data_IF_490230411625
#
_entry.id   IF_490230411625
#
_cell.length_a   1.000
_cell.length_b   1.000
_cell.length_c   1.000
_cell.angle_alpha   90.00
_cell.angle_beta   90.00
_cell.angle_gamma   90.00
#
_symmetry.space_group_name_H-M   'P 1'
#
loop_
_entity.id
_entity.type
_entity.pdbx_description
1 polymer ?
#
# COMPACT_ATOMS: atom_id res chain seq x y z
N UNK A 1 8.72 -26.57 -32.42
CA UNK A 1 8.82 -26.63 -30.93
C UNK A 1 8.13 -26.34 -29.53
N UNK A 2 7.68 -25.15 -29.13
CA UNK A 2 6.92 -24.86 -28.41
C UNK A 2 5.29 -25.32 -28.23
N UNK A 3 4.64 -25.68 -29.02
CA UNK A 3 3.14 -26.42 -29.20
C UNK A 3 3.38 -27.67 -28.33
N UNK A 4 4.31 -28.35 -28.74
CA UNK A 4 4.18 -29.60 -28.09
C UNK A 4 4.68 -29.46 -26.57
N UNK A 5 5.42 -28.75 -26.25
CA UNK A 5 5.60 -28.20 -24.47
C UNK A 5 4.11 -27.76 -23.88
N UNK A 6 3.75 -27.11 -24.27
CA UNK A 6 2.54 -26.29 -24.06
C UNK A 6 1.51 -27.39 -23.71
N UNK A 7 1.92 -28.65 -25.03
CA UNK A 7 0.72 -29.42 -24.56
C UNK A 7 0.89 -30.89 -23.36
N UNK A 8 2.10 -31.06 -22.95
CA UNK A 8 2.70 -31.57 -22.13
C UNK A 8 2.66 -31.24 -20.84
N UNK A 9 3.08 -29.63 -20.75
CA UNK A 9 2.31 -28.72 -19.77
C UNK A 9 0.65 -28.98 -19.27
N UNK A 10 -0.26 -29.09 -20.11
CA UNK A 10 -1.33 -29.57 -19.93
C UNK A 10 -1.31 -30.60 -18.91
N UNK A 11 -1.46 -31.79 -19.84
CA UNK A 11 -1.10 -33.09 -19.36
C UNK A 11 -0.83 -33.21 -18.00
N UNK A 12 0.50 -32.59 -17.49
CA UNK A 12 0.51 -32.76 -15.97
C UNK A 12 -0.13 -32.04 -14.79
N UNK A 13 0.00 -30.46 -15.44
CA UNK A 13 -1.24 -29.93 -14.76
C UNK A 13 -2.68 -29.66 -14.60
N UNK A 14 -3.46 -30.28 -15.75
CA UNK A 14 -4.56 -31.24 -15.30
C UNK A 14 -4.98 -32.24 -14.86
N UNK A 15 -3.76 -32.87 -14.15
CA UNK A 15 -4.03 -33.72 -13.60
C UNK A 15 -4.14 -33.14 -11.84
N UNK A 16 -3.12 -32.21 -11.64
CA UNK A 16 -2.96 -31.59 -10.39
C UNK A 16 -4.03 -30.53 -10.08
N UNK A 17 -4.75 -29.47 -10.91
CA UNK A 17 -5.88 -29.42 -11.13
C UNK A 17 -7.17 -30.03 -11.35
N UNK A 18 -6.74 -31.19 -11.34
CA UNK A 18 -7.82 -32.18 -11.23
C UNK A 18 -8.79 -32.65 -10.16
N UNK A 19 -7.84 -32.11 -9.02
CA UNK A 19 -8.35 -32.88 -7.67
C UNK A 19 -9.18 -31.37 -6.54
N UNK A 20 -8.67 -30.46 -6.60
CA UNK A 20 -9.37 -29.20 -6.41
C UNK A 20 -10.53 -28.34 -7.14
N UNK A 21 -11.56 -27.90 -7.32
CA UNK A 21 -12.24 -26.89 -8.37
C UNK A 21 -12.03 -25.69 -7.88
N UNK A 22 -11.50 -25.49 -7.20
CA UNK A 22 -11.04 -23.70 -6.55
C UNK A 22 -9.70 -24.02 -6.11
N UNK A 23 -8.93 -23.05 -6.85
CA UNK A 23 -7.53 -22.91 -6.18
C UNK A 23 -7.45 -21.52 -5.79
N UNK A 24 -6.83 -21.43 -4.66
CA UNK A 24 -6.59 -19.68 -4.19
C UNK A 24 -4.80 -19.83 -3.90
N UNK A 25 -4.62 -18.73 -4.72
CA UNK A 25 -3.22 -18.41 -4.49
C UNK A 25 -2.95 -17.03 -4.18
N UNK A 26 -2.14 -16.61 -2.94
CA UNK A 26 -1.58 -15.53 -2.79
C UNK A 26 -0.39 -15.43 -3.61
N UNK A 27 -0.09 -13.87 -4.15
CA UNK A 27 0.83 -13.96 -4.58
C UNK A 27 1.47 -12.17 -3.70
N UNK A 28 2.67 -12.46 -3.12
CA UNK A 28 2.94 -11.23 -1.72
C UNK A 28 4.34 -10.63 -2.58
N UNK A 29 4.64 -9.85 -2.21
CA UNK A 29 5.48 -9.35 -1.75
C UNK A 29 6.17 -7.77 -2.58
N UNK A 30 7.52 -7.17 -2.23
CA UNK A 30 7.46 -5.61 -2.46
C UNK A 30 7.24 -5.10 -3.95
N UNK A 31 6.88 -3.59 -4.01
CA UNK A 31 6.45 -3.29 -5.01
C UNK A 31 7.83 -3.21 -5.92
N UNK A 32 7.39 -3.57 -7.45
CA UNK A 32 7.98 -3.90 -8.64
C UNK A 32 8.83 -5.06 -8.53
N UNK A 33 8.77 -6.30 -7.50
CA UNK A 33 9.00 -7.47 -7.67
C UNK A 33 8.77 -8.08 -9.33
N UNK A 34 7.45 -8.06 -9.33
CA UNK A 34 6.91 -8.82 -11.30
C UNK A 34 5.49 -9.62 -10.58
N UNK A 35 4.78 -8.67 -9.65
CA UNK A 35 3.52 -9.72 -9.46
C UNK A 35 2.35 -10.05 -10.26
N UNK A 36 2.30 -8.64 -10.70
CA UNK A 36 1.12 -8.42 -11.68
C UNK A 36 1.57 -9.27 -13.55
N UNK A 37 3.09 -9.43 -13.61
CA UNK A 37 3.30 -10.17 -14.95
C UNK A 37 3.85 -11.42 -14.38
N UNK A 38 3.58 -12.28 -13.05
CA UNK A 38 3.59 -13.71 -13.13
C UNK A 38 1.93 -13.99 -12.84
N UNK A 39 1.22 -12.99 -12.45
CA UNK A 39 -0.07 -13.03 -11.91
C UNK A 39 -0.84 -13.32 -13.51
N UNK A 40 -0.51 -12.57 -14.74
CA UNK A 40 -0.92 -12.67 -15.98
C UNK A 40 -0.42 -13.96 -16.39
N UNK A 41 0.85 -14.41 -16.33
CA UNK A 41 1.61 -15.44 -17.18
C UNK A 41 0.56 -17.19 -16.43
N UNK A 42 0.15 -16.89 -15.06
CA UNK A 42 -0.22 -17.93 -14.38
C UNK A 42 -2.17 -17.97 -15.30
N UNK A 43 -2.69 -16.74 -15.25
CA UNK A 43 -3.97 -17.07 -15.96
C UNK A 43 -3.76 -17.23 -17.42
N UNK A 44 -2.98 -16.56 -18.11
CA UNK A 44 -2.87 -16.98 -19.73
C UNK A 44 -2.75 -18.51 -19.40
N UNK A 45 -1.92 -19.00 -18.99
CA UNK A 45 -1.21 -20.44 -18.83
C UNK A 45 -2.26 -21.66 -18.67
N UNK A 46 -2.85 -21.10 -17.33
CA UNK A 46 -3.91 -21.90 -16.51
C UNK A 46 -5.32 -22.20 -17.58
N UNK A 47 -5.75 -21.21 -17.59
CA UNK A 47 -6.96 -20.56 -18.06
C UNK A 47 -7.13 -20.69 -19.47
N UNK A 48 -6.29 -20.20 -20.21
CA UNK A 48 -6.30 -19.47 -21.59
C UNK A 48 -6.91 -18.31 -21.41
N UNK A 49 -7.21 -17.63 -20.28
CA UNK A 49 -7.77 -15.68 -20.59
C UNK A 49 -7.10 -14.83 -19.78
N UNK A 50 -6.65 -13.83 -20.32
CA UNK A 50 -5.94 -12.63 -20.05
C UNK A 50 -6.78 -12.42 -18.71
N UNK A 51 -6.08 -11.71 -17.94
CA UNK A 51 -6.71 -11.35 -16.59
C UNK A 51 -7.68 -10.49 -16.75
N UNK A 52 -9.46 -10.85 -16.72
CA UNK A 52 -10.37 -9.90 -16.66
C UNK A 52 -11.37 -9.71 -15.32
N UNK A 53 -10.89 -8.42 -15.25
CA UNK A 53 -11.72 -7.59 -14.21
C UNK A 53 -10.40 -7.79 -12.56
N UNK A 54 -9.42 -6.61 -12.91
CA UNK A 54 -8.90 -6.28 -11.80
C UNK A 54 -9.55 -4.94 -11.01
N UNK A 55 -10.20 -5.64 -10.03
CA UNK A 55 -10.85 -5.08 -8.89
C UNK A 55 -10.10 -4.36 -7.95
N UNK A 56 -9.20 -3.12 -8.62
CA UNK A 56 -8.64 -2.21 -7.65
C UNK A 56 -9.55 -2.05 -6.14
N UNK A 57 -9.62 -2.42 -4.92
CA UNK A 57 -10.39 -2.00 -4.11
C UNK A 57 -9.73 -1.25 -3.83
N UNK A 58 -10.81 0.18 -3.70
CA UNK A 58 -10.31 1.87 -3.53
C UNK A 58 -10.13 1.96 -2.10
N UNK A 59 -9.50 1.82 -1.11
CA UNK A 59 -9.45 2.01 0.22
C UNK A 59 -8.77 3.52 0.09
N UNK A 60 -9.54 4.59 0.63
CA UNK A 60 -9.05 5.82 0.60
C UNK A 60 -8.45 6.28 2.25
N UNK A 61 -6.98 6.23 2.35
CA UNK A 61 -6.42 7.12 2.87
C UNK A 61 -4.71 6.43 3.60
N UNK A 62 -3.96 7.15 3.70
CA UNK A 62 -2.81 7.61 3.50
C UNK A 62 -1.41 6.72 4.01
N UNK A 63 -2.14 5.13 3.93
CA UNK A 63 -1.18 3.92 4.61
C UNK A 63 -1.90 2.63 3.84
N UNK A 64 -2.49 2.95 2.55
CA UNK A 64 -2.75 1.69 1.82
C UNK A 64 -2.20 1.01 1.24
N UNK A 65 -2.41 -0.59 0.88
CA UNK A 65 -2.00 -1.90 0.16
C UNK A 65 -2.79 -1.77 -1.21
N UNK A 66 -2.24 -1.98 -2.35
CA UNK A 66 -2.49 -2.03 -3.30
C UNK A 66 -3.33 -3.57 -3.29
N UNK A 67 -4.27 -4.06 -3.15
CA UNK A 67 -4.64 -5.72 -3.13
C UNK A 67 -5.48 -5.79 -4.12
N UNK A 68 -4.42 -6.26 -5.70
CA UNK A 68 -5.78 -6.63 -6.61
C UNK A 68 -6.38 -8.15 -6.29
N UNK A 69 -7.67 -8.37 -6.52
CA UNK A 69 -8.25 -9.32 -6.53
C UNK A 69 -8.55 -9.96 -7.86
N UNK A 70 -7.98 -11.26 -8.31
CA UNK A 70 -8.21 -11.62 -9.84
C UNK A 70 -8.93 -13.36 -9.53
N UNK A 71 -10.53 -13.14 -10.02
CA UNK A 71 -11.24 -14.20 -10.17
C UNK A 71 -10.89 -14.66 -11.53
N UNK A 72 -10.24 -16.10 -12.15
CA UNK A 72 -10.69 -16.41 -13.54
C UNK A 72 -11.40 -17.57 -13.71
N UNK A 73 -12.14 -17.94 -14.23
CA UNK A 73 -13.49 -19.33 -14.66
C UNK A 73 -12.46 -19.58 -15.84
N UNK A 74 -12.66 -21.08 -15.89
CA UNK A 74 -13.01 -21.81 -17.08
C UNK A 74 -14.06 -23.17 -17.00
N UNK A 75 -14.86 -23.19 -17.42
CA UNK A 75 -15.18 -24.35 -17.11
C UNK A 75 -16.10 -24.38 -15.39
N UNK A 76 -15.50 -25.90 -15.04
CA UNK A 76 -16.09 -26.11 -13.50
C UNK A 76 -15.03 -25.44 -12.75
N UNK A 77 -13.79 -24.83 -13.19
CA UNK A 77 -12.82 -24.67 -12.65
C UNK A 77 -12.62 -23.06 -12.21
N UNK A 78 -12.10 -22.57 -11.19
CA UNK A 78 -11.84 -21.25 -10.58
C UNK A 78 -10.42 -21.44 -9.96
N UNK A 79 -9.80 -20.05 -10.57
CA UNK A 79 -8.46 -19.95 -9.42
C UNK A 79 -9.18 -18.38 -9.57
N UNK A 80 -8.59 -18.07 -8.36
CA UNK A 80 -8.62 -16.78 -7.47
C UNK A 80 -6.71 -16.35 -7.09
N UNK A 81 -7.01 -14.85 -7.38
CA UNK A 81 -5.43 -14.67 -7.22
C UNK A 81 -5.56 -13.58 -6.42
N UNK A 82 -5.23 -13.60 -5.26
CA UNK A 82 -4.41 -11.90 -4.62
C UNK A 82 -3.14 -11.54 -4.64
N UNK A 83 -2.90 -10.32 -4.78
CA UNK A 83 -1.82 -9.93 -5.47
C UNK A 83 -1.88 -8.98 -3.88
N UNK A 84 -1.07 -9.14 -2.95
CA UNK A 84 -0.41 -7.82 -2.29
C UNK A 84 0.60 -7.72 -3.05
N UNK A 85 0.81 -5.59 -2.45
CA UNK A 85 2.05 -4.77 -2.61
C UNK A 85 1.93 -4.52 -1.39
N UNK A 86 3.41 -4.61 -1.02
CA UNK A 86 3.61 -4.52 0.42
C UNK A 86 4.52 -2.95 0.92
N UNK A 87 4.38 -2.17 0.12
CA UNK A 87 5.10 -0.95 0.64
C UNK A 87 4.66 -0.72 2.05
N UNK A 88 5.68 -1.03 3.02
CA UNK A 88 5.84 -0.94 4.55
C UNK A 88 4.61 -1.34 5.16
N UNK A 89 4.50 -2.49 5.44
CA UNK A 89 3.77 -3.50 6.24
C UNK A 89 4.03 -3.50 7.63
N UNK A 90 4.80 -2.73 8.40
CA UNK A 90 5.51 -2.43 9.38
C UNK A 90 4.44 -1.55 10.54
N UNK A 91 3.06 -1.84 10.09
CA UNK A 91 1.98 -0.96 10.83
C UNK A 91 1.57 -1.82 12.31
N UNK A 92 2.43 -2.28 12.93
CA UNK A 92 1.62 -2.36 14.47
C UNK A 92 1.30 -1.07 14.73
N UNK A 93 -0.68 -0.93 14.74
CA UNK A 93 -1.29 0.16 14.77
C UNK A 93 -1.36 0.44 16.02
N UNK A 94 -0.44 0.77 16.92
CA UNK A 94 -0.40 1.16 18.45
C UNK A 94 -1.03 2.44 18.59
N UNK A 95 -2.77 2.21 18.47
CA UNK A 95 -3.52 3.74 18.85
C UNK A 95 -2.48 4.70 20.20
N UNK A 96 -1.88 4.16 21.01
CA UNK A 96 -1.29 5.23 21.80
C UNK A 96 -0.37 6.06 20.83
N UNK A 97 0.07 5.70 19.82
CA UNK A 97 1.05 6.58 18.75
C UNK A 97 0.06 7.59 18.38
N UNK A 98 -1.06 7.74 17.78
CA UNK A 98 -1.76 8.97 17.14
C UNK A 98 -2.34 9.94 18.10
N UNK A 99 -2.34 9.62 19.60
CA UNK A 99 -2.16 10.32 20.56
C UNK A 99 -1.46 11.38 20.83
N UNK A 100 -0.20 11.31 19.88
CA UNK A 100 0.95 12.27 19.84
C UNK A 100 1.23 13.31 18.70
N UNK A 101 -0.01 12.69 17.82
CA UNK A 101 0.24 13.87 16.64
C UNK A 101 -0.75 15.04 17.00
N UNK A 102 -0.39 15.93 15.99
CA UNK A 102 -1.40 17.01 15.99
C UNK A 102 -1.99 17.13 15.01
N UNK A 103 -3.36 17.49 14.92
CA UNK A 103 -3.96 17.98 13.81
C UNK A 103 -2.72 18.91 12.91
N UNK A 104 -2.48 18.60 11.39
CA UNK A 104 -2.29 19.70 10.70
C UNK A 104 -3.52 20.81 10.33
N UNK A 105 -2.83 21.82 11.36
CA UNK A 105 -4.07 23.27 10.89
C UNK A 105 -3.95 23.45 9.71
N UNK A 106 -4.73 23.46 8.38
CA UNK A 106 -4.37 24.09 6.88
C UNK A 106 -4.39 25.96 7.51
N UNK A 107 -3.51 26.60 6.79
CA UNK A 107 -3.39 27.66 6.99
C UNK A 107 -4.53 28.86 6.60
N UNK A 108 -5.48 28.15 5.97
CA UNK A 108 -6.83 28.88 6.13
C UNK A 108 -7.70 29.50 7.12
N UNK A 109 -7.53 29.67 8.55
CA UNK A 109 -8.11 29.67 9.09
C UNK A 109 -7.45 30.68 10.47
N UNK A 110 -7.66 32.15 9.25
CA UNK A 110 -6.62 33.09 10.22
C UNK A 110 -7.80 33.83 10.89
N UNK A 111 -7.47 34.04 12.08
CA UNK A 111 -8.64 34.89 13.15
C UNK A 111 -7.07 36.03 13.51
N UNK A 112 -7.78 37.44 13.69
CA UNK A 112 -7.41 38.62 13.81
C UNK A 112 -6.58 38.68 15.32
N UNK A 113 -6.98 37.54 15.85
CA UNK A 113 -6.26 37.55 17.47
C UNK A 113 -5.26 37.04 17.23
N UNK A 114 -4.54 36.25 16.61
CA UNK A 114 -3.12 35.54 15.41
C UNK A 114 -2.40 36.44 14.93
N UNK A 115 -2.59 37.70 14.83
CA UNK A 115 -1.88 38.74 14.15
C UNK A 115 -1.02 39.55 15.23
N UNK A 116 0.37 39.94 14.80
CA UNK A 116 0.92 40.88 15.86
C UNK A 116 -0.25 42.24 15.45
N UNK A 117 0.31 43.27 16.82
CA UNK A 117 -0.29 44.50 16.76
C UNK A 117 0.23 45.52 15.99
N UNK A 118 1.11 45.02 15.47
CA UNK A 118 2.02 45.73 14.08
C UNK A 118 1.02 45.34 12.93
N UNK A 119 0.81 44.31 12.49
CA UNK A 119 0.05 43.62 11.32
C UNK A 119 -1.27 44.23 11.49
N UNK A 120 -2.08 44.19 12.63
CA UNK A 120 -3.34 44.78 12.60
C UNK A 120 -3.35 46.53 12.33
N UNK A 121 -2.66 46.77 12.84
CA UNK A 121 -2.08 48.56 12.59
C UNK A 121 -2.28 49.09 11.34
N UNK A 122 -1.03 47.87 10.85
CA UNK A 122 -1.28 48.48 8.92
C UNK A 122 -1.89 48.27 8.19
N UNK A 123 -3.56 46.80 8.43
CA UNK A 123 -4.51 46.36 7.78
C UNK A 123 -6.04 47.62 8.87
N UNK A 124 -5.34 47.76 9.62
CA UNK A 124 -6.34 49.38 10.52
C UNK A 124 -6.10 50.62 9.64
N UNK A 125 -4.89 50.70 8.66
CA UNK A 125 -4.47 51.76 8.14
C UNK A 125 -4.72 52.18 6.79
N UNK A 126 -4.88 50.46 5.98
CA UNK A 126 -5.18 50.18 4.86
C UNK A 126 -7.14 50.60 5.02
N UNK A 127 -7.89 50.37 6.08
CA UNK A 127 -9.17 50.64 5.91
C UNK A 127 -9.37 52.14 6.73
N UNK A 128 -8.55 52.66 6.84
CA UNK A 128 -9.08 54.28 6.95
C UNK A 128 -9.43 54.33 8.35
N UNK A 129 -8.92 53.38 9.34
CA UNK A 129 -9.17 53.28 10.41
C UNK A 129 -8.24 53.57 11.23
N UNK A 130 -7.99 54.23 12.53
CA UNK A 130 -7.60 54.54 13.65
C UNK A 130 -6.11 53.37 14.11
N UNK A 131 -5.53 53.49 14.06
CA UNK A 131 -3.91 52.73 13.98
C UNK A 131 -3.46 52.73 15.81
N UNK A 132 -3.84 53.75 16.54
CA UNK A 132 -3.96 53.74 18.24
C UNK A 132 -4.48 53.44 19.00
N UNK A 133 -4.27 52.60 19.74
CA UNK A 133 -5.09 52.01 20.74
C UNK A 133 -4.77 50.74 21.47
N UNK A 134 -5.08 50.13 22.46
CA UNK A 134 -4.58 48.48 22.82
C UNK A 134 -5.26 47.64 21.61
N UNK A 135 -4.26 46.55 21.61
CA UNK A 135 -5.02 45.62 20.58
C UNK A 135 -6.24 45.24 20.76
N UNK A 136 -7.01 44.51 21.78
CA UNK A 136 -8.34 44.52 21.51
C UNK A 136 -9.14 45.78 21.33
N UNK A 137 -9.12 47.08 21.37
CA UNK A 137 -9.68 47.68 20.20
C UNK A 137 -9.59 47.77 18.75
N UNK A 138 -8.30 47.81 18.61
CA UNK A 138 -8.08 47.86 17.27
C UNK A 138 -8.94 46.57 16.26
N UNK A 139 -8.58 45.11 17.00
CA UNK A 139 -9.37 44.17 16.55
C UNK A 139 -10.71 44.55 16.47
N UNK A 140 -11.65 45.25 17.55
CA UNK A 140 -12.66 45.46 17.95
C UNK A 140 -13.52 46.38 16.33
N UNK A 141 -12.75 47.13 15.85
CA UNK A 141 -12.61 48.29 14.69
C UNK A 141 -13.05 47.44 13.72
N UNK A 142 -11.42 46.74 13.19
CA UNK A 142 -11.54 45.90 12.61
C UNK A 142 -12.38 44.84 11.80
N UNK A 143 -12.92 44.39 13.09
CA UNK A 143 -14.05 42.97 12.78
C UNK A 143 -15.70 43.46 12.50
N UNK A 144 -15.98 45.14 13.12
CA UNK A 144 -16.69 46.04 12.32
C UNK A 144 -16.69 45.88 10.96
N UNK A 145 -15.89 46.33 10.49
CA UNK A 145 -15.52 46.73 8.68
C UNK A 145 -15.02 45.42 8.15
N UNK A 146 -14.64 44.78 8.59
CA UNK A 146 -13.92 43.13 7.58
C UNK A 146 -14.76 42.27 7.74
N UNK A 147 -14.57 41.22 6.70
CA UNK A 147 -14.82 39.68 7.10
C UNK A 147 -13.58 39.05 7.56
N UNK A 148 -13.73 37.62 8.01
CA UNK A 148 -12.49 36.74 8.09
C UNK A 148 -12.14 36.43 6.64
N UNK A 149 -12.92 36.63 5.20
CA UNK A 149 -12.60 36.15 3.79
C UNK A 149 -11.43 37.58 3.62
N UNK A 150 -11.96 38.51 3.88
CA UNK A 150 -10.96 40.05 3.68
C UNK A 150 -10.10 39.92 4.24
N UNK A 151 -9.89 39.53 5.73
CA UNK A 151 -8.61 39.69 6.74
C UNK A 151 -7.98 38.65 6.30
N UNK A 152 -8.07 37.43 5.34
CA UNK A 152 -7.07 36.62 4.41
C UNK A 152 -6.40 37.22 3.40
N UNK A 153 -7.63 37.94 2.49
CA UNK A 153 -6.57 38.98 1.49
C UNK A 153 -5.91 39.39 1.45
N UNK A 154 -6.14 40.74 2.74
CA UNK A 154 -5.01 41.52 3.32
C UNK A 154 -3.63 40.70 3.92
N UNK A 155 -4.15 39.51 4.72
CA UNK A 155 -2.76 38.53 5.38
C UNK A 155 -1.94 38.18 4.02
N UNK A 156 -1.98 37.80 2.90
CA UNK A 156 -1.69 37.28 1.59
C UNK A 156 -0.81 38.35 1.30
N UNK A 157 -1.91 39.79 0.98
CA UNK A 157 -0.91 40.58 -0.18
C UNK A 157 -0.07 41.24 0.72
N UNK A 158 -0.54 41.81 2.34
CA UNK A 158 0.81 42.43 2.90
C UNK A 158 1.48 41.64 3.77
N UNK A 159 1.88 40.34 3.16
CA UNK A 159 2.58 39.33 3.02
C UNK A 159 2.93 38.75 5.13
N UNK A 160 2.05 39.18 5.41
CA UNK A 160 1.91 38.89 7.22
C UNK A 160 1.72 37.59 7.09
N UNK A 161 3.38 36.94 8.20
CA UNK A 161 3.64 36.46 8.79
C UNK A 161 2.93 35.91 9.62
N UNK A 162 1.85 34.80 9.93
CA UNK A 162 0.88 34.33 10.83
C UNK A 162 1.97 33.57 11.35
N UNK A 163 1.72 33.68 13.13
CA UNK A 163 2.49 32.56 13.66
C UNK A 163 1.51 31.08 13.85
N UNK A 164 1.90 29.74 12.82
CA UNK A 164 1.71 28.68 12.66
C UNK A 164 1.18 28.36 14.01
N UNK A 165 -0.67 27.94 14.12
CA UNK A 165 -1.28 27.57 14.89
C UNK A 165 -0.77 26.68 15.55
N UNK A 166 0.08 26.09 16.66
CA UNK A 166 0.27 24.73 17.55
C UNK A 166 -1.04 23.56 16.91
N UNK A 167 -0.88 22.75 16.27
CA UNK A 167 -1.88 21.91 15.32
C UNK A 167 -2.67 21.58 17.12
N UNK A 168 -4.12 21.83 16.53
CA UNK A 168 -4.99 20.90 17.87
C UNK A 168 -4.29 19.68 17.80
N UNK A 169 -4.43 19.46 19.42
CA UNK A 169 -3.84 17.94 20.12
C UNK A 169 -5.33 16.95 19.00
N UNK A 170 -5.10 15.67 18.83
CA UNK A 170 -5.97 15.36 18.27
C UNK A 170 -6.56 14.24 19.14
N UNK A 171 -8.17 14.31 19.13
CA UNK A 171 -9.15 14.59 20.15
C UNK A 171 -8.77 12.65 20.63
N UNK A 172 -8.90 11.78 21.56
CA UNK A 172 -9.21 10.44 21.95
C UNK A 172 -9.85 9.66 20.53
N UNK A 173 -11.13 10.72 20.67
CA UNK A 173 -12.01 9.76 19.88
C UNK A 173 -11.64 9.94 18.13
N UNK A 174 -11.19 11.14 17.65
CA UNK A 174 -10.88 10.97 16.44
C UNK A 174 -9.22 10.38 16.31
N UNK A 175 -8.35 9.82 17.22
CA UNK A 175 -7.45 9.16 17.21
C UNK A 175 -7.56 7.71 17.01
N UNK A 176 -8.90 7.45 17.67
CA UNK A 176 -9.86 6.01 17.63
C UNK A 176 -10.61 5.62 16.37
N UNK A 177 -10.44 6.77 15.88
CA UNK A 177 -11.22 6.48 14.41
C UNK A 177 -10.27 6.28 13.30
N UNK A 178 -9.41 6.93 13.34
CA UNK A 178 -7.92 6.83 12.40
C UNK A 178 -7.15 5.66 12.80
N UNK A 179 -6.59 5.46 13.85
CA UNK A 179 -6.32 3.98 14.49
C UNK A 179 -7.63 2.76 13.94
N UNK A 180 -8.47 2.62 14.25
CA UNK A 180 -9.68 1.65 13.82
C UNK A 180 -9.79 1.80 12.29
N UNK A 181 -9.87 3.16 11.75
CA UNK A 181 -9.77 3.12 10.18
C UNK A 181 -8.98 2.34 9.24
N UNK A 182 -7.32 2.45 9.79
CA UNK A 182 -5.97 2.25 9.81
C UNK A 182 -5.70 0.64 10.38
N UNK A 183 -6.42 0.31 11.00
CA UNK A 183 -6.65 -1.38 11.62
C UNK A 183 -7.42 -1.67 10.78
N UNK A 184 -8.79 -0.62 10.21
CA UNK A 184 -9.23 -1.62 9.30
C UNK A 184 -8.53 -2.50 7.74
N UNK A 185 -8.03 -1.50 7.21
CA UNK A 185 -7.14 -1.48 5.93
C UNK A 185 -6.33 -2.91 6.24
N UNK A 186 -5.49 -3.07 7.57
CA UNK A 186 -4.79 -3.91 8.15
C UNK A 186 -5.69 -5.57 8.05
N UNK A 187 -6.57 -5.54 8.95
CA UNK A 187 -7.87 -6.63 9.26
C UNK A 187 -8.31 -6.86 7.96
N UNK A 188 -8.40 -6.33 7.00
CA UNK A 188 -8.94 -6.84 5.78
C UNK A 188 -7.81 -7.47 4.48
N UNK A 189 -6.80 -6.75 4.44
CA UNK A 189 -5.58 -7.55 4.43
C UNK A 189 -4.94 -8.69 5.18
N UNK A 190 -5.30 -8.96 6.53
CA UNK A 190 -5.05 -10.22 6.90
C UNK A 190 -6.06 -11.51 7.04
N UNK A 191 -7.52 -10.49 6.66
CA UNK A 191 -8.57 -11.94 6.22
C UNK A 191 -8.21 -12.55 4.78
N UNK A 192 -7.40 -11.45 3.85
CA UNK A 192 -7.21 -12.80 2.52
C UNK A 192 -5.67 -13.62 2.86
N UNK A 193 -4.62 -13.82 4.11
CA UNK A 193 -4.36 -14.85 4.39
C UNK A 193 -5.02 -16.01 4.87
N UNK A 194 -6.27 -15.92 5.06
CA UNK A 194 -6.77 -17.02 6.08
C UNK A 194 -7.67 -17.56 5.26
N UNK A 195 -7.76 -17.62 3.92
CA UNK A 195 -8.13 -18.28 2.83
C UNK A 195 -7.26 -18.79 1.55
N UNK A 196 -6.29 -18.65 1.60
CA UNK A 196 -5.14 -18.91 0.89
C UNK A 196 -4.92 -20.11 0.67
N UNK A 197 -4.54 -22.01 -0.32
CA UNK A 197 -4.15 -22.54 -0.42
C UNK A 197 -2.44 -22.81 -0.86
N UNK A 198 -1.82 -21.60 -0.93
CA UNK A 198 -0.60 -21.50 -1.16
C UNK A 198 -0.05 -19.58 -1.47
N UNK A 199 0.82 -19.52 -1.41
CA UNK A 199 1.23 -18.26 -1.36
C UNK A 199 2.52 -18.01 -2.36
N UNK A 200 3.00 -17.48 -3.37
CA UNK A 200 4.03 -17.38 -3.70
C UNK A 200 4.92 -15.71 -3.73
N UNK A 201 5.63 -15.92 -2.33
CA UNK A 201 6.39 -15.11 -1.97
C UNK A 201 7.52 -14.58 -3.50
N UNK A 202 7.14 -13.08 -4.01
CA UNK A 202 8.25 -12.89 -4.95
C UNK A 202 9.01 -11.67 -4.70
N UNK A 203 10.46 -12.48 -4.56
CA UNK A 203 11.21 -11.61 -4.83
C UNK A 203 12.35 -10.98 -5.64
N UNK A 204 13.19 -10.06 -5.95
CA UNK A 204 13.86 -9.72 -6.70
C UNK A 204 15.04 -10.17 -6.39
N UNK A 205 15.36 -11.02 -7.77
CA UNK A 205 17.08 -11.78 -7.98
C UNK A 205 18.30 -10.45 -7.82
N UNK A 206 17.86 -9.20 -8.50
CA UNK A 206 19.23 -8.51 -8.60
C UNK A 206 18.80 -6.90 -7.09
N UNK A 207 18.35 -7.92 -6.36
CA UNK A 207 18.28 -7.17 -4.91
C UNK A 207 18.25 -7.79 -3.46
N UNK A 208 19.17 -7.20 -2.38
CA UNK A 208 18.99 -7.78 -1.02
C UNK A 208 17.75 -8.69 -1.09
N UNK A 209 17.68 -10.20 -0.67
CA UNK A 209 17.10 -10.69 -0.16
C UNK A 209 16.02 -10.30 1.47
N UNK A 210 17.49 -9.60 2.19
CA UNK A 210 17.25 -9.80 3.93
C UNK A 210 16.15 -8.08 3.86
N UNK A 211 15.54 -7.65 3.53
CA UNK A 211 14.66 -6.82 3.53
C UNK A 211 13.81 -6.53 4.69
N UNK A 212 13.49 -5.83 5.58
CA UNK A 212 12.75 -5.87 6.33
C UNK A 212 10.88 -6.46 6.11
N UNK A 213 10.60 -6.08 4.31
CA UNK A 213 9.55 -6.50 4.15
C UNK A 213 9.95 -7.84 4.26
N UNK A 214 10.34 -8.52 3.63
CA UNK A 214 10.39 -9.90 3.49
C UNK A 214 10.75 -10.96 4.13
N UNK A 215 11.20 -10.22 5.61
CA UNK A 215 11.74 -11.15 6.71
C UNK A 215 10.13 -11.20 7.56
N UNK A 216 9.46 -9.84 7.54
CA UNK A 216 8.05 -9.75 8.02
C UNK A 216 7.09 -10.35 7.42
N UNK A 217 7.32 -10.42 6.15
CA UNK A 217 6.50 -11.32 4.81
C UNK A 217 6.71 -12.70 5.64
N UNK A 218 7.29 -13.42 5.52
CA UNK A 218 7.57 -15.01 5.64
C UNK A 218 7.48 -14.81 7.32
N UNK A 219 7.56 -14.31 8.19
CA UNK A 219 7.28 -14.95 9.35
C UNK A 219 6.25 -14.56 10.05
N UNK A 220 5.39 -14.07 9.25
CA UNK A 220 3.74 -13.75 9.35
C UNK A 220 3.03 -14.87 8.58
N UNK A 221 3.61 -15.51 7.64
CA UNK A 221 3.27 -16.61 6.84
C UNK A 221 3.33 -17.98 7.45
N UNK A 222 4.52 -18.04 7.82
CA UNK A 222 5.11 -19.12 9.14
C UNK A 222 4.40 -19.24 9.98
N UNK A 223 3.81 -18.20 10.70
CA UNK A 223 2.60 -17.86 11.96
C UNK A 223 1.56 -18.18 11.99
N UNK A 224 1.11 -18.53 10.53
CA UNK A 224 -0.02 -19.14 10.71
C UNK A 224 0.04 -20.38 9.29
N UNK A 225 0.89 -21.14 9.45
CA UNK A 225 1.20 -22.64 9.04
C UNK A 225 0.89 -22.25 7.39
N UNK A 226 1.07 -21.23 6.63
CA UNK A 226 0.43 -21.08 5.26
C UNK A 226 1.67 -21.96 4.15
N UNK A 227 1.12 -22.51 3.49
CA UNK A 227 2.28 -23.30 2.50
C UNK A 227 3.04 -22.25 1.89
N UNK A 228 4.35 -22.13 1.36
CA UNK A 228 5.02 -20.81 0.84
C UNK A 228 5.91 -21.47 -0.15
N UNK A 229 5.81 -20.75 -1.07
CA UNK A 229 7.04 -21.34 -2.45
C UNK A 229 7.18 -19.45 -2.63
N UNK A 230 8.80 -19.64 -2.85
CA UNK A 230 9.71 -18.13 -3.03
C UNK A 230 10.02 -18.25 -4.56
N UNK A 231 9.85 -17.19 -5.50
CA UNK A 231 9.25 -16.97 -6.87
C UNK A 231 11.14 -16.40 -6.71
N UNK A 232 12.25 -16.53 -6.58
CA UNK A 232 13.21 -15.59 -7.24
C UNK A 232 13.61 -15.41 -8.73
N UNK A 233 12.53 -13.72 -8.79
CA UNK A 233 11.92 -13.40 -9.78
C UNK A 233 13.37 -12.86 -10.59
N UNK A 234 13.26 -12.70 -11.90
CA UNK A 234 14.02 -11.38 -12.99
C UNK A 234 15.54 -11.89 -13.34
N UNK A 235 15.44 -13.40 -13.15
CA UNK A 235 16.72 -14.03 -13.72
C UNK A 235 17.16 -13.89 -14.85
N UNK A 236 16.25 -13.25 -16.24
CA UNK A 236 16.95 -12.30 -17.15
C UNK A 236 17.60 -10.93 -17.09
N UNK A 237 17.76 -10.49 -15.44
CA UNK A 237 18.96 -9.30 -15.40
C UNK A 237 19.83 -9.71 -15.52
N UNK A 238 21.19 -8.75 -16.05
CA UNK A 238 22.54 -9.23 -15.74
C UNK A 238 22.98 -9.27 -14.18
N UNK A 239 22.77 -9.00 -13.37
CA UNK A 239 22.74 -8.48 -12.31
C UNK A 239 22.23 -9.70 -11.01
N UNK A 240 21.62 -10.23 -11.49
CA UNK A 240 20.59 -11.31 -11.22
C UNK A 240 21.08 -12.21 -10.28
N UNK A 241 21.18 -12.60 -8.43
CA UNK A 241 21.53 -13.38 -8.11
C UNK A 241 20.54 -14.64 -7.11
N UNK A 242 20.08 -14.73 -7.79
CA UNK A 242 18.66 -16.13 -7.32
C UNK A 242 19.51 -17.05 -6.01
N UNK A 243 20.47 -16.85 -6.04
CA UNK A 243 21.21 -17.87 -5.29
C UNK A 243 21.70 -17.30 -4.04
N UNK A 244 21.46 -16.05 -3.65
CA UNK A 244 21.30 -15.44 -2.11
C UNK A 244 20.60 -15.55 -1.82
N UNK A 245 19.04 -15.58 -2.84
CA UNK A 245 17.77 -15.48 -1.60
C UNK A 245 17.33 -17.16 -0.95
N UNK A 246 18.47 -18.09 -2.17
CA UNK A 246 18.17 -19.14 -1.99
C UNK A 246 18.91 -19.66 -0.27
N UNK A 247 19.95 -19.09 -0.49
CA UNK A 247 21.00 -19.05 0.73
C UNK A 247 20.42 -18.40 2.10
N UNK A 248 19.33 -17.13 1.64
CA UNK A 248 19.08 -16.19 2.92
C UNK A 248 17.77 -17.19 3.31
N UNK A 249 17.10 -18.29 2.44
CA UNK A 249 15.97 -18.98 2.83
C UNK A 249 15.80 -20.33 2.63
N UNK A 250 16.83 -20.91 3.33
CA UNK A 250 16.93 -22.34 2.73
C UNK A 250 15.60 -23.44 3.19
N UNK A 251 14.90 -22.87 4.12
CA UNK A 251 13.96 -23.31 4.73
C UNK A 251 12.86 -23.64 3.94
N UNK A 252 12.62 -22.84 2.74
CA UNK A 252 11.53 -22.46 2.04
C UNK A 252 11.54 -23.18 0.61
N UNK A 253 11.11 -23.17 0.00
CA UNK A 253 11.12 -23.89 -1.61
C UNK A 253 11.75 -22.68 -2.41
N UNK A 254 12.49 -22.40 -2.81
CA UNK A 254 13.06 -21.65 -3.57
C UNK A 254 13.27 -21.64 -5.44
N UNK A 255 12.17 -20.97 -6.05
CA UNK A 255 12.45 -21.06 -7.72
C UNK A 255 12.65 -20.40 -8.31
N UNK A 256 13.78 -20.14 -9.08
CA UNK A 256 14.19 -18.95 -10.17
C UNK A 256 13.62 -18.65 -11.19
N UNK A 257 13.14 -17.48 -11.38
CA UNK A 257 12.13 -17.60 -12.83
C UNK A 257 12.38 -16.03 -13.37
N UNK A 258 11.97 -16.18 -14.97
CA UNK A 258 11.81 -14.78 -15.22
C UNK A 258 10.22 -15.03 -15.75
N UNK A 259 9.39 -13.92 -15.05
CA UNK A 259 7.82 -13.93 -15.60
C UNK A 259 8.07 -13.03 -16.56
N UNK A 260 9.25 -11.93 -16.87
CA UNK A 260 8.77 -11.33 -18.38
C UNK A 260 9.21 -12.36 -19.25
N UNK A 261 9.99 -13.17 -19.32
CA UNK A 261 10.50 -13.80 -20.15
C UNK A 261 9.90 -15.39 -20.78
N UNK A 262 9.02 -15.53 -19.53
CA UNK A 262 8.48 -16.62 -19.34
C UNK A 262 9.64 -17.92 -18.76
N UNK A 263 10.75 -17.52 -18.44
CA UNK A 263 11.78 -18.96 -17.89
C UNK A 263 11.18 -19.70 -16.70
N UNK A 264 11.49 -20.67 -16.75
CA UNK A 264 11.59 -21.95 -15.86
C UNK A 264 9.98 -21.53 -15.19
N UNK A 265 8.85 -21.14 -15.73
CA UNK A 265 7.68 -21.20 -14.98
C UNK A 265 7.60 -22.60 -14.86
N UNK A 266 7.42 -23.54 -15.28
CA UNK A 266 7.19 -24.65 -15.30
C UNK A 266 7.26 -25.12 -14.06
N UNK A 267 8.83 -25.18 -13.54
CA UNK A 267 9.46 -25.55 -11.86
C UNK A 267 8.74 -24.91 -10.86
N UNK A 268 7.74 -23.88 -10.97
CA UNK A 268 7.30 -23.20 -10.55
C UNK A 268 6.23 -23.57 -9.90
N UNK A 269 5.33 -24.06 -11.31
CA UNK A 269 4.06 -24.40 -11.32
C UNK A 269 4.01 -25.91 -10.34
N UNK A 270 5.29 -26.60 -10.77
CA UNK A 270 5.05 -28.20 -10.11
C UNK A 270 5.73 -27.94 -8.47
N UNK A 271 6.53 -26.70 -7.96
CA UNK A 271 6.24 -26.39 -6.68
C UNK A 271 5.28 -25.76 -5.71
N UNK A 272 4.61 -25.48 -6.67
CA UNK A 272 3.23 -24.65 -6.15
C UNK A 272 2.67 -25.71 -5.97
N UNK A 273 2.30 -26.87 -6.71
CA UNK A 273 1.48 -27.77 -6.52
C UNK A 273 1.81 -29.05 -5.72
N UNK A 274 3.50 -29.32 -5.64
CA UNK A 274 3.88 -29.51 -5.01
C UNK A 274 3.46 -29.38 -3.42
N UNK A 275 3.14 -27.96 -3.30
CA UNK A 275 3.04 -27.46 -1.49
C UNK A 275 1.27 -27.35 -1.42
N UNK A 276 0.61 -27.61 -2.45
CA UNK A 276 -0.83 -27.50 -2.40
C UNK A 276 -1.88 -28.28 -1.92
#
# INVERSE_FOLDING_TARGET
MVRKLIKKLKGAFSRLFGRKRVIRLGIYGEPNTGKTTLANKISMDWMGKEVGIVSEMPHETRTIQKVEHIEVKAGKKTLVMNLLDMPGLSASVDFKEFTKFRESVSNTDTDFKDLKVSDLKRIAEEEDLSKTGKKAAIIQRLKAKISKKELQTYVKDLKIKVTAKKGKKISKASARKIAEEATKGIVEAIKWLDNVDSVIVMMDSTKDPMTQVNIMLLGNLEAKNIPIVIAANKIDAKNSKPNNIMSAFPQHPVVPISAKEGRNLENLYKTIAENL
#
